data_IF_961021227813
#
_entry.id   IF_961021227813
#
_cell.length_a   1.000
_cell.length_b   1.000
_cell.length_c   1.000
_cell.angle_alpha   90.00
_cell.angle_beta   90.00
_cell.angle_gamma   90.00
#
_symmetry.space_group_name_H-M   'P 1'
#
loop_
_entity.id
_entity.type
_entity.pdbx_description
1 polymer ?
#
# COMPACT_ATOMS: atom_id res chain seq x y z
N UNK A 1 8.88 -9.37 6.96
CA UNK A 1 8.92 -8.32 6.60
C UNK A 1 7.97 -7.75 7.85
N UNK A 2 8.40 -6.59 7.48
CA UNK A 2 7.32 -5.44 8.14
C UNK A 2 5.59 -5.81 8.37
N UNK A 3 4.75 -6.10 8.96
CA UNK A 3 3.61 -6.03 8.35
C UNK A 3 2.90 -5.22 9.48
N UNK A 4 1.69 -4.48 9.32
CA UNK A 4 0.80 -3.69 9.39
C UNK A 4 0.23 -4.55 10.83
N UNK A 5 -0.21 -4.11 12.02
CA UNK A 5 -0.60 -4.30 13.35
C UNK A 5 -2.08 -4.90 12.72
N UNK A 6 -2.81 -4.33 12.16
CA UNK A 6 -4.17 -5.04 11.44
C UNK A 6 -4.06 -5.72 10.36
N UNK A 7 -5.34 -6.60 10.10
CA UNK A 7 -5.62 -6.81 8.60
C UNK A 7 -6.52 -6.45 7.98
N UNK A 8 -6.98 -5.78 8.06
CA UNK A 8 -8.28 -4.84 7.14
C UNK A 8 -7.73 -3.28 7.59
N UNK A 9 -7.60 -2.63 6.43
CA UNK A 9 -7.43 -1.45 6.68
C UNK A 9 -8.40 -0.83 6.72
N UNK A 10 -9.65 -0.69 6.98
CA UNK A 10 -10.68 0.26 6.98
C UNK A 10 -10.64 1.91 7.66
N UNK A 11 -9.63 2.39 8.11
CA UNK A 11 -9.70 3.43 8.61
C UNK A 11 -8.46 3.66 9.93
N UNK A 12 -8.13 5.20 10.11
CA UNK A 12 -6.62 5.24 10.72
C UNK A 12 -7.13 4.84 12.51
N UNK A 13 -8.25 4.62 12.83
CA UNK A 13 -8.83 4.64 14.34
C UNK A 13 -7.93 3.22 14.68
N UNK A 14 -7.36 2.55 14.61
CA UNK A 14 -7.46 0.87 14.75
C UNK A 14 -5.54 0.59 14.40
N UNK A 15 -5.00 1.45 13.82
CA UNK A 15 -3.74 1.55 13.67
C UNK A 15 -3.14 2.37 14.11
N UNK A 16 -1.84 1.72 14.21
CA UNK A 16 -0.57 2.56 15.38
C UNK A 16 0.34 3.69 14.91
N UNK A 17 0.79 4.65 15.71
CA UNK A 17 1.97 5.10 14.90
C UNK A 17 3.04 4.21 14.14
N UNK A 18 3.38 2.89 14.69
CA UNK A 18 4.24 2.36 13.81
C UNK A 18 4.03 1.92 12.82
N UNK A 19 2.28 1.46 12.27
CA UNK A 19 2.05 1.53 10.69
C UNK A 19 2.25 2.33 10.09
N UNK A 20 1.70 3.57 10.87
CA UNK A 20 1.80 4.97 9.66
C UNK A 20 3.20 5.32 9.22
N UNK A 21 4.61 5.28 9.88
CA UNK A 21 5.33 4.96 9.84
C UNK A 21 5.98 4.26 8.88
N UNK A 22 5.53 3.27 9.00
CA UNK A 22 5.63 1.92 8.04
C UNK A 22 5.05 1.85 6.51
N UNK A 23 3.71 2.77 6.57
CA UNK A 23 3.35 2.89 5.34
C UNK A 23 4.20 3.83 4.40
N UNK A 24 4.21 4.94 4.95
CA UNK A 24 5.28 5.99 4.54
C UNK A 24 6.50 5.77 4.30
N UNK A 25 7.19 5.00 4.94
CA UNK A 25 8.29 4.54 4.33
C UNK A 25 8.15 3.56 3.21
N UNK A 26 7.31 2.71 2.91
CA UNK A 26 6.84 1.52 1.89
C UNK A 26 6.39 3.06 0.50
N UNK A 27 5.90 3.91 0.85
CA UNK A 27 5.56 4.81 0.02
C UNK A 27 6.66 5.51 -0.83
N UNK A 28 7.76 5.90 -0.17
CA UNK A 28 8.72 6.60 -0.09
C UNK A 28 9.35 5.74 -1.31
N UNK A 29 9.46 4.37 -0.68
CA UNK A 29 10.47 3.39 -1.59
C UNK A 29 10.10 3.07 -2.80
N UNK A 30 8.65 3.16 -3.39
CA UNK A 30 7.95 2.65 -4.40
C UNK A 30 7.74 4.19 -4.87
N UNK A 31 7.91 5.23 -4.66
CA UNK A 31 8.05 6.41 -5.11
C UNK A 31 9.49 6.26 -6.10
N UNK A 32 10.76 5.84 -5.04
CA UNK A 32 11.82 5.72 -5.99
C UNK A 32 11.66 5.11 -7.06
N UNK A 33 11.01 3.96 -7.21
CA UNK A 33 10.92 2.82 -8.22
C UNK A 33 10.37 3.03 -8.94
N UNK A 34 8.98 4.23 -9.03
CA UNK A 34 8.71 4.64 -9.95
C UNK A 34 9.66 5.86 -11.04
N UNK A 35 10.71 5.96 -10.27
CA UNK A 35 11.76 7.19 -11.27
C UNK A 35 12.65 6.44 -11.93
N UNK A 36 12.65 4.83 -10.93
CA UNK A 36 14.05 4.12 -11.95
C UNK A 36 13.15 3.80 -13.36
N UNK A 37 14.45 3.71 -14.73
CA UNK A 37 14.90 2.93 -15.78
C UNK A 37 13.47 1.87 -15.58
N UNK A 38 13.60 0.92 -15.11
CA UNK A 38 13.09 -0.76 -15.09
C UNK A 38 11.98 0.01 -13.64
N UNK A 39 10.75 0.62 -13.99
CA UNK A 39 9.98 0.35 -13.11
C UNK A 39 9.13 -0.76 -12.85
N UNK A 40 9.37 -2.24 -12.85
CA UNK A 40 8.70 -3.57 -12.64
C UNK A 40 9.33 -3.99 -11.46
N UNK A 41 8.33 -3.96 -10.49
CA UNK A 41 8.66 -4.68 -9.31
C UNK A 41 7.41 -5.88 -9.50
N UNK A 42 7.86 -7.29 -9.19
CA UNK A 42 6.83 -8.14 -9.66
C UNK A 42 5.62 -8.30 -8.12
N UNK A 43 5.76 -7.49 -7.28
CA UNK A 43 5.18 -7.43 -5.61
C UNK A 43 4.16 -8.10 -5.48
N UNK A 44 3.03 -7.84 -6.65
CA UNK A 44 1.60 -8.08 -6.80
C UNK A 44 1.39 -9.08 -8.27
N UNK A 45 2.40 -9.65 -8.64
CA UNK A 45 2.21 -10.66 -9.72
C UNK A 45 1.33 -11.60 -9.27
N UNK A 46 0.65 -12.27 -10.14
CA UNK A 46 -0.42 -13.12 -10.13
C UNK A 46 -1.88 -12.76 -9.16
N UNK A 47 -1.69 -11.56 -8.61
CA UNK A 47 -2.58 -11.06 -7.23
C UNK A 47 -4.14 -10.32 -8.17
N UNK A 48 -5.26 -10.43 -8.37
CA UNK A 48 -6.04 -10.08 -8.23
C UNK A 48 -6.77 -8.84 -7.10
N UNK A 49 -7.03 -7.88 -8.38
CA UNK A 49 -7.55 -6.68 -6.76
C UNK A 49 -8.73 -6.38 -7.03
N UNK A 50 -10.00 -6.43 -6.29
CA UNK A 50 -11.09 -5.88 -6.55
C UNK A 50 -11.48 -4.77 -6.19
N UNK A 51 -11.49 -3.60 -7.22
CA UNK A 51 -12.08 -2.45 -6.58
C UNK A 51 -13.57 -2.18 -6.58
N UNK A 52 -14.27 -2.19 -5.49
CA UNK A 52 -15.68 -1.78 -5.59
C UNK A 52 -16.20 -0.23 -5.32
N UNK A 53 -17.28 0.00 -5.81
CA UNK A 53 -17.47 1.13 -5.82
C UNK A 53 -18.52 1.46 -5.72
N UNK A 54 -19.58 1.37 -4.53
CA UNK A 54 -20.90 1.95 -4.78
C UNK A 54 -21.46 3.45 -5.06
N UNK A 55 -20.07 4.47 -5.07
CA UNK A 55 -20.60 5.96 -5.36
C UNK A 55 -19.05 6.38 -6.00
N UNK A 56 -19.33 7.28 -7.19
CA UNK A 56 -18.37 7.90 -8.38
C UNK A 56 -17.08 8.16 -7.37
N UNK A 57 -15.49 7.55 -7.91
CA UNK A 57 -14.69 7.99 -7.32
C UNK A 57 -13.67 7.93 -8.16
N UNK A 58 -13.00 9.09 -8.38
CA UNK A 58 -11.91 9.27 -9.69
C UNK A 58 -10.55 9.53 -9.01
#
# INVERSE_FOLDING_TARGET
MSELSVKHLLGIKYINENDINLIFKTADHFKEVINRSIKKVPSLRDITIANLFFENST
#
